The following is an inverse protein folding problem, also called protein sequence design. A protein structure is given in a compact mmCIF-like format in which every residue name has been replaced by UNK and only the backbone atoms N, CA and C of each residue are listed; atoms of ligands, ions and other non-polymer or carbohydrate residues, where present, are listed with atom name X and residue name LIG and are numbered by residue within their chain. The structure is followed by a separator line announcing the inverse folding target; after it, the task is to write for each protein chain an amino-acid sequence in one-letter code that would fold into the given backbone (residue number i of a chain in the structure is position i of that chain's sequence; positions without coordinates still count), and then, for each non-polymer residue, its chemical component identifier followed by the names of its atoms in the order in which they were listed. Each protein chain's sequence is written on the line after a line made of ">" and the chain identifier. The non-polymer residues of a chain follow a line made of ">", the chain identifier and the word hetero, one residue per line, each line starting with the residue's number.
data_IF_765306482587
#
_entry.id   IF_765306482587
#
_cell.length_a   1.000
_cell.length_b   1.000
_cell.length_c   1.000
_cell.angle_alpha   90.00
_cell.angle_beta   90.00
_cell.angle_gamma   90.00
#
_symmetry.space_group_name_H-M   'P 1'
#
loop_
_entity.id
_entity.type
_entity.pdbx_description
1 polymer ?
#
# COMPACT_ATOMS: atom_id res chain seq x y z
N UNK A 1 6.72 -17.02 -39.86
CA UNK A 1 6.62 -16.15 -38.38
C UNK A 1 8.06 -16.06 -37.99
N UNK A 2 8.38 -17.08 -37.47
CA UNK A 2 10.07 -17.26 -36.97
C UNK A 2 10.72 -16.75 -36.92
N UNK A 3 10.68 -15.30 -37.66
CA UNK A 3 11.79 -14.42 -37.16
C UNK A 3 11.45 -13.21 -36.73
N UNK A 4 11.10 -12.67 -36.20
CA UNK A 4 10.34 -11.85 -35.80
C UNK A 4 10.64 -11.30 -34.36
N UNK A 5 10.63 -12.31 -33.49
CA UNK A 5 10.77 -12.33 -32.36
C UNK A 5 12.57 -12.10 -31.91
N UNK A 6 13.63 -12.60 -32.87
CA UNK A 6 14.99 -12.43 -32.55
C UNK A 6 14.91 -10.95 -32.98
N UNK A 7 14.25 -10.56 -34.06
CA UNK A 7 14.23 -8.98 -34.21
C UNK A 7 13.56 -7.95 -33.44
N UNK A 8 12.89 -8.59 -32.33
CA UNK A 8 12.11 -7.70 -31.45
C UNK A 8 12.88 -7.77 -30.12
N UNK A 9 13.60 -8.72 -29.59
CA UNK A 9 14.21 -8.94 -28.62
C UNK A 9 15.76 -8.13 -28.94
N UNK A 10 15.70 -7.99 -30.18
CA UNK A 10 16.99 -7.06 -30.82
C UNK A 10 17.08 -5.89 -30.60
N UNK A 11 15.71 -4.90 -30.68
CA UNK A 11 15.52 -3.59 -30.77
C UNK A 11 14.68 -2.91 -30.05
N UNK A 12 14.73 -3.74 -28.70
CA UNK A 12 14.00 -3.60 -27.51
C UNK A 12 14.87 -2.72 -26.79
N UNK A 13 16.06 -3.30 -26.24
CA UNK A 13 16.92 -3.26 -25.25
C UNK A 13 18.33 -2.61 -25.86
N UNK A 14 18.06 -2.03 -27.09
CA UNK A 14 18.81 -0.73 -27.71
C UNK A 14 18.74 0.53 -27.01
N UNK A 15 18.23 0.81 -25.52
CA UNK A 15 18.43 2.52 -25.25
C UNK A 15 19.01 2.51 -24.03
N UNK A 16 20.26 2.17 -24.12
CA UNK A 16 21.29 2.59 -23.19
C UNK A 16 22.24 3.87 -23.67
N UNK A 17 22.74 4.92 -23.59
CA UNK A 17 23.74 5.21 -23.75
C UNK A 17 24.75 4.90 -23.61
N UNK A 18 25.82 4.81 -25.02
CA UNK A 18 26.86 5.15 -25.31
C UNK A 18 27.63 5.92 -24.60
N UNK A 19 28.94 5.54 -23.48
CA UNK A 19 30.08 5.96 -23.28
C UNK A 19 30.67 5.22 -23.06
N UNK A 20 31.87 4.75 -24.07
CA UNK A 20 33.27 4.29 -23.71
C UNK A 20 33.56 3.60 -25.32
N UNK A 21 33.97 4.88 -25.88
CA UNK A 21 34.93 3.86 -26.89
C UNK A 21 36.37 3.57 -26.63
N UNK A 22 35.76 1.87 -26.10
CA UNK A 22 37.57 1.69 -26.55
C UNK A 22 37.27 0.47 -27.62
N UNK A 23 38.09 0.95 -28.56
CA UNK A 23 39.00 0.18 -29.60
C UNK A 23 39.17 -1.59 -29.15
N UNK A 24 38.76 -2.32 -28.81
CA UNK A 24 39.20 -4.01 -29.14
C UNK A 24 38.85 -4.12 -29.99
N UNK A 25 40.56 -4.97 -30.42
CA UNK A 25 40.47 -5.38 -31.98
C UNK A 25 39.27 -6.52 -31.86
N UNK A 26 38.66 -6.61 -32.84
CA UNK A 26 37.67 -8.21 -33.17
C UNK A 26 38.48 -9.89 -32.91
N UNK A 27 38.68 -9.88 -31.65
CA UNK A 27 39.08 -11.18 -31.54
C UNK A 27 37.25 -12.16 -32.05
N UNK A 28 37.57 -12.57 -33.01
CA UNK A 28 36.02 -13.66 -32.83
C UNK A 28 36.15 -14.46 -31.91
N UNK A 29 35.24 -13.77 -30.67
CA UNK A 29 34.57 -14.46 -29.55
C UNK A 29 33.84 -15.62 -29.95
N UNK A 30 34.41 -16.91 -29.73
CA UNK A 30 33.64 -18.47 -30.12
C UNK A 30 32.40 -18.55 -29.48
N UNK A 31 31.33 -18.32 -30.40
CA UNK A 31 30.06 -19.15 -29.62
C UNK A 31 29.47 -19.31 -28.23
N UNK A 32 30.03 -20.41 -27.81
CA UNK A 32 30.16 -21.06 -26.54
C UNK A 32 31.08 -20.01 -25.74
N UNK A 33 31.64 -19.27 -25.93
CA UNK A 33 32.32 -18.25 -24.89
C UNK A 33 31.48 -17.55 -24.36
N UNK A 34 30.94 -16.58 -25.30
CA UNK A 34 29.78 -15.65 -25.50
C UNK A 34 28.55 -16.22 -24.39
N UNK A 35 27.96 -17.38 -24.91
CA UNK A 35 26.99 -18.00 -24.11
C UNK A 35 27.25 -18.38 -22.53
N UNK A 36 28.74 -18.96 -22.70
CA UNK A 36 29.27 -19.03 -20.97
C UNK A 36 29.08 -18.08 -20.46
N UNK A 37 29.67 -16.76 -20.77
CA UNK A 37 29.95 -15.61 -20.18
C UNK A 37 28.47 -15.21 -19.74
N UNK A 38 27.83 -15.11 -20.91
CA UNK A 38 26.17 -14.83 -20.30
C UNK A 38 25.66 -15.26 -19.51
N UNK A 39 25.67 -16.78 -19.41
CA UNK A 39 25.28 -17.48 -18.49
C UNK A 39 25.94 -16.94 -16.84
N UNK A 40 27.20 -17.00 -16.78
CA UNK A 40 27.91 -16.82 -15.53
C UNK A 40 27.26 -15.07 -14.93
N UNK A 41 27.55 -14.13 -16.08
CA UNK A 41 26.79 -13.32 -15.47
C UNK A 41 25.05 -12.94 -14.43
N UNK A 42 25.05 -14.02 -15.91
CA UNK A 42 23.21 -13.87 -15.16
C UNK A 42 23.18 -15.01 -13.82
N UNK A 43 24.02 -15.67 -13.96
CA UNK A 43 23.73 -16.61 -12.56
C UNK A 43 24.32 -15.36 -11.18
N UNK A 44 25.23 -14.96 -11.70
CA UNK A 44 25.74 -13.58 -10.53
C UNK A 44 24.61 -12.53 -10.39
N UNK A 45 23.82 -12.46 -11.26
CA UNK A 45 22.75 -11.48 -11.07
C UNK A 45 22.77 -10.21 -11.62
N UNK A 46 23.78 -10.19 -12.36
CA UNK A 46 24.73 -8.96 -13.46
C UNK A 46 23.92 -8.99 -14.67
N UNK A 47 22.81 -8.77 -14.60
CA UNK A 47 21.79 -8.56 -15.18
C UNK A 47 22.16 -8.28 -16.87
N UNK A 48 22.27 -6.87 -16.37
CA UNK A 48 22.95 -5.59 -17.39
C UNK A 48 23.80 -5.88 -17.79
N UNK A 49 25.30 -6.66 -17.36
CA UNK A 49 25.72 -7.31 -18.23
C UNK A 49 25.71 -8.41 -19.06
N UNK A 50 24.99 -9.18 -18.38
CA UNK A 50 24.70 -10.64 -19.07
C UNK A 50 24.07 -10.50 -20.70
N UNK A 51 23.35 -9.37 -20.69
CA UNK A 51 22.62 -8.53 -21.98
C UNK A 51 23.62 -8.63 -23.01
N UNK A 52 24.59 -7.97 -23.41
CA UNK A 52 25.59 -8.07 -24.48
C UNK A 52 26.12 -9.41 -24.67
N UNK A 53 26.27 -10.14 -23.79
CA UNK A 53 27.11 -11.40 -24.88
C UNK A 53 25.78 -12.42 -25.23
N UNK A 54 24.83 -12.49 -24.17
CA UNK A 54 23.73 -13.47 -24.94
C UNK A 54 23.32 -12.66 -25.70
N UNK A 55 23.11 -11.48 -26.12
CA UNK A 55 22.43 -11.12 -27.36
C UNK A 55 23.22 -11.42 -28.74
N UNK A 56 24.73 -11.28 -28.26
CA UNK A 56 26.06 -11.32 -29.47
C UNK A 56 25.70 -12.93 -29.97
N UNK A 57 25.40 -14.14 -28.87
CA UNK A 57 25.58 -15.29 -29.54
C UNK A 57 24.27 -15.14 -30.18
N UNK A 58 22.76 -14.99 -29.43
CA UNK A 58 21.86 -15.54 -30.41
C UNK A 58 21.68 -14.94 -32.24
N UNK A 59 22.39 -13.78 -31.74
CA UNK A 59 22.43 -12.91 -33.45
C UNK A 59 23.54 -13.89 -34.41
N UNK A 60 24.43 -14.72 -34.08
CA UNK A 60 25.28 -15.45 -35.04
C UNK A 60 24.33 -16.21 -36.07
N UNK A 61 25.13 -16.06 -36.98
CA UNK A 61 24.74 -16.86 -37.81
C UNK A 61 25.46 -17.93 -38.79
N UNK A 62 25.59 -19.01 -39.27
CA UNK A 62 26.17 -19.76 -39.75
C UNK A 62 26.75 -18.98 -41.33
N UNK A 63 27.51 -20.06 -41.50
CA UNK A 63 28.52 -19.03 -42.78
C UNK A 63 27.93 -18.81 -44.45
N UNK A 64 26.72 -19.80 -44.47
CA UNK A 64 25.06 -19.44 -45.51
C UNK A 64 24.48 -17.78 -45.08
N UNK A 65 24.78 -17.53 -43.94
CA UNK A 65 23.91 -16.31 -43.30
C UNK A 65 22.67 -16.59 -42.51
N UNK A 66 22.42 -17.95 -42.19
CA UNK A 66 21.23 -18.39 -41.51
C UNK A 66 21.71 -18.77 -40.16
N UNK A 67 20.62 -18.46 -38.97
CA UNK A 67 20.75 -18.79 -37.54
C UNK A 67 21.71 -19.85 -37.57
N UNK A 68 22.24 -20.30 -36.86
CA UNK A 68 22.66 -21.24 -35.66
C UNK A 68 21.47 -22.11 -35.15
N UNK A 69 21.80 -23.45 -35.59
CA UNK A 69 20.91 -24.50 -35.31
C UNK A 69 20.29 -24.24 -34.09
N UNK A 70 18.42 -24.21 -34.01
CA UNK A 70 17.84 -23.95 -32.66
C UNK A 70 18.51 -25.34 -31.82
N UNK A 71 19.40 -25.30 -30.90
CA UNK A 71 20.09 -25.99 -30.06
C UNK A 71 19.75 -25.25 -28.83
N UNK A 72 19.28 -26.12 -27.54
CA UNK A 72 18.50 -25.71 -26.23
C UNK A 72 19.27 -24.73 -25.64
N UNK A 73 20.41 -24.48 -26.16
CA UNK A 73 21.63 -23.20 -25.42
C UNK A 73 21.21 -22.39 -26.13
N UNK A 74 20.32 -21.81 -27.35
CA UNK A 74 19.83 -20.85 -27.86
C UNK A 74 18.60 -20.22 -27.21
N UNK A 75 17.82 -21.84 -27.10
CA UNK A 75 16.61 -21.14 -26.27
C UNK A 75 16.92 -20.48 -24.83
N UNK A 76 17.78 -21.52 -23.98
CA UNK A 76 18.32 -20.69 -22.99
C UNK A 76 19.24 -19.11 -22.81
N UNK A 77 19.89 -18.94 -23.64
CA UNK A 77 20.24 -17.78 -23.88
C UNK A 77 18.79 -16.68 -24.33
N UNK A 78 17.88 -16.51 -24.83
CA UNK A 78 16.83 -16.43 -24.83
C UNK A 78 15.81 -15.88 -23.97
N UNK A 79 15.89 -17.55 -23.19
CA UNK A 79 14.80 -17.70 -21.60
C UNK A 79 15.71 -16.36 -20.79
N UNK A 80 17.40 -16.18 -20.54
CA UNK A 80 17.81 -15.67 -19.73
C UNK A 80 17.56 -14.10 -19.88
N UNK A 81 18.09 -13.94 -21.50
CA UNK A 81 17.31 -12.42 -22.05
C UNK A 81 15.88 -11.64 -21.38
N UNK A 82 15.16 -12.54 -21.81
CA UNK A 82 13.89 -12.44 -21.01
C UNK A 82 13.66 -11.86 -19.92
N UNK A 83 14.24 -13.16 -18.94
CA UNK A 83 14.38 -12.95 -17.49
C UNK A 83 15.33 -11.67 -17.20
N UNK A 84 16.36 -11.53 -17.78
CA UNK A 84 17.13 -9.85 -17.47
C UNK A 84 15.76 -8.65 -18.00
N UNK A 85 15.48 -8.73 -18.49
CA UNK A 85 14.42 -7.66 -19.08
C UNK A 85 13.26 -7.26 -17.96
N UNK A 86 12.51 -8.83 -17.14
CA UNK A 86 12.10 -8.68 -16.32
C UNK A 86 12.67 -7.99 -15.03
N UNK A 87 13.80 -8.29 -14.70
CA UNK A 87 14.57 -8.55 -13.45
C UNK A 87 15.07 -6.57 -13.56
N UNK A 88 15.66 -6.06 -14.84
CA UNK A 88 16.20 -5.17 -15.01
C UNK A 88 14.68 -3.66 -14.76
N UNK A 89 13.68 -4.13 -14.59
CA UNK A 89 12.05 -3.51 -15.04
C UNK A 89 11.95 -2.92 -16.50
N UNK A 90 12.00 -3.67 -17.18
CA UNK A 90 12.04 -3.41 -18.85
C UNK A 90 10.74 -3.14 -18.93
N UNK A 91 10.04 -1.98 -19.40
CA UNK A 91 8.57 -1.90 -19.82
C UNK A 91 8.00 -2.46 -20.82
N UNK A 92 8.74 -3.11 -21.57
CA UNK A 92 8.57 -4.60 -22.52
C UNK A 92 8.83 -5.87 -22.19
N UNK A 93 8.86 -5.91 -21.18
CA UNK A 93 9.29 -7.07 -20.05
C UNK A 93 8.18 -8.28 -20.63
N UNK A 94 7.11 -7.64 -20.12
CA UNK A 94 5.69 -8.74 -20.28
C UNK A 94 5.94 -9.11 -21.83
N UNK A 95 5.60 -8.11 -22.77
CA UNK A 95 6.19 -8.35 -24.29
C UNK A 95 6.74 -9.39 -24.94
N UNK A 96 7.97 -9.21 -24.05
CA UNK A 96 8.91 -10.11 -24.59
C UNK A 96 9.03 -11.60 -23.99
N UNK A 97 8.33 -11.76 -22.76
CA UNK A 97 8.09 -12.77 -21.94
C UNK A 97 7.48 -13.30 -22.65
N UNK A 98 5.72 -12.94 -23.20
CA UNK A 98 4.74 -13.78 -23.72
C UNK A 98 5.50 -13.58 -25.09
N UNK A 99 6.23 -12.81 -26.01
CA UNK A 99 6.72 -13.45 -27.35
C UNK A 99 7.71 -14.83 -26.96
N UNK A 100 8.23 -15.05 -25.74
CA UNK A 100 9.06 -16.08 -25.58
C UNK A 100 8.51 -17.27 -26.01
N UNK A 101 7.18 -17.23 -24.70
CA UNK A 101 6.46 -18.79 -24.69
C UNK A 101 5.62 -18.94 -26.44
N UNK A 102 5.35 -18.01 -26.96
CA UNK A 102 4.80 -18.09 -28.40
C UNK A 102 5.78 -18.98 -29.36
N UNK A 103 7.39 -18.30 -29.46
CA UNK A 103 7.99 -19.04 -29.78
C UNK A 103 8.43 -20.64 -29.68
N UNK A 104 8.12 -20.73 -27.96
CA UNK A 104 8.53 -21.73 -27.94
C UNK A 104 7.92 -22.33 -26.68
N UNK A 105 7.00 -23.00 -27.72
CA UNK A 105 5.29 -23.14 -26.26
C UNK A 105 5.64 -24.67 -25.38
N UNK A 106 6.55 -25.54 -25.94
CA UNK A 106 6.97 -26.78 -25.00
C UNK A 106 7.94 -26.58 -24.18
N UNK A 107 8.45 -24.75 -23.59
CA UNK A 107 9.51 -24.99 -23.22
C UNK A 107 9.87 -24.97 -21.50
N UNK A 108 10.19 -25.90 -20.64
CA UNK A 108 10.19 -26.06 -19.55
C UNK A 108 10.18 -24.90 -18.71
N UNK A 109 10.44 -23.71 -18.90
CA UNK A 109 10.53 -22.32 -18.17
C UNK A 109 8.91 -21.80 -18.73
N UNK A 110 7.62 -22.27 -18.83
CA UNK A 110 6.69 -21.78 -19.23
C UNK A 110 6.16 -21.34 -17.75
N UNK A 111 6.11 -22.21 -16.70
CA UNK A 111 5.64 -22.17 -15.82
C UNK A 111 6.39 -20.54 -14.82
N UNK A 112 7.57 -20.57 -14.98
CA UNK A 112 8.34 -19.58 -14.22
C UNK A 112 7.50 -17.93 -14.81
N UNK A 113 7.55 -18.55 -16.32
CA UNK A 113 7.33 -17.31 -16.79
C UNK A 113 6.13 -16.70 -16.68
N UNK A 114 5.11 -17.74 -16.40
CA UNK A 114 3.61 -16.91 -16.17
C UNK A 114 3.61 -16.30 -14.93
N UNK A 115 4.84 -16.61 -13.92
CA UNK A 115 4.85 -16.27 -12.28
C UNK A 115 5.64 -15.17 -13.06
N UNK A 116 6.32 -14.60 -13.42
CA UNK A 116 7.06 -13.36 -14.23
C UNK A 116 6.05 -12.26 -15.06
N UNK A 117 5.39 -12.63 -15.67
CA UNK A 117 4.37 -11.84 -16.23
C UNK A 117 3.42 -11.45 -15.09
N UNK A 118 3.20 -12.30 -14.59
CA UNK A 118 2.30 -11.88 -13.25
C UNK A 118 2.60 -10.98 -11.85
N UNK A 119 3.99 -11.06 -12.02
CA UNK A 119 4.58 -10.08 -11.18
C UNK A 119 5.07 -8.81 -11.56
N UNK A 120 5.00 -9.33 -13.27
CA UNK A 120 5.11 -7.45 -14.20
C UNK A 120 3.76 -6.61 -13.47
N UNK A 121 2.77 -7.41 -14.06
CA UNK A 121 1.18 -6.74 -13.98
C UNK A 121 1.31 -6.11 -12.61
N UNK A 122 1.46 -7.15 -11.82
CA UNK A 122 1.55 -5.96 -10.59
C UNK A 122 2.47 -5.00 -10.02
N UNK A 123 3.70 -5.19 -10.45
CA UNK A 123 3.92 -4.01 -10.36
C UNK A 123 3.36 -2.81 -11.03
N UNK A 124 2.71 -2.81 -12.48
CA UNK A 124 2.17 -2.03 -13.15
C UNK A 124 0.83 -1.56 -12.19
N UNK A 125 0.52 -1.96 -11.20
CA UNK A 125 -1.01 -1.96 -10.10
C UNK A 125 -1.91 -3.04 -11.10
N UNK A 126 -1.87 -3.76 -12.38
CA UNK A 126 -2.64 -4.14 -12.89
C UNK A 126 -3.35 -5.77 -12.54
N UNK A 127 -3.83 -5.37 -11.01
CA UNK A 127 -3.81 -7.16 -10.31
C UNK A 127 -4.86 -7.85 -10.49
N UNK A 128 -5.75 -7.98 -11.05
CA UNK A 128 -6.65 -8.36 -12.29
C UNK A 128 -5.88 -9.46 -13.14
N UNK A 129 -5.25 -8.96 -14.37
CA UNK A 129 -4.56 -9.43 -15.14
C UNK A 129 -2.84 -10.31 -14.37
N UNK A 130 -2.73 -9.88 -13.76
CA UNK A 130 -1.78 -10.62 -12.31
C UNK A 130 -2.85 -11.80 -11.83
N UNK A 131 -3.28 -11.95 -11.46
CA UNK A 131 -4.05 -13.15 -10.66
C UNK A 131 -5.09 -14.00 -12.24
N UNK A 132 -5.01 -13.39 -12.99
CA UNK A 132 -5.39 -14.17 -13.72
C UNK A 132 -3.56 -15.18 -14.35
N UNK A 133 -2.41 -14.28 -14.61
CA UNK A 133 -1.37 -14.98 -14.85
C UNK A 133 -0.93 -16.08 -13.95
N UNK A 134 -1.49 -15.44 -12.56
CA UNK A 134 -0.96 -16.26 -11.61
C UNK A 134 -1.38 -17.84 -11.40
N UNK A 135 -2.72 -17.36 -11.53
CA UNK A 135 -3.51 -19.14 -11.93
C UNK A 135 -3.28 -20.16 -12.61
N UNK A 136 -2.09 -19.49 -13.79
CA UNK A 136 -1.64 -20.02 -15.02
C UNK A 136 -0.17 -20.50 -14.38
N UNK A 137 0.31 -20.37 -13.31
CA UNK A 137 1.66 -20.68 -12.45
C UNK A 137 1.42 -21.46 -11.44
N UNK A 138 1.97 -22.34 -11.72
CA UNK A 138 2.23 -23.62 -10.06
C UNK A 138 3.12 -22.99 -9.30
N UNK A 139 3.24 -22.21 -8.25
CA UNK A 139 3.90 -21.70 -7.37
C UNK A 139 4.71 -22.40 -6.63
N UNK A 140 4.50 -23.89 -6.50
CA UNK A 140 4.61 -25.10 -5.85
C UNK A 140 6.14 -25.42 -6.58
N UNK A 141 5.89 -25.33 -7.57
CA UNK A 141 7.61 -25.55 -8.85
C UNK A 141 8.39 -24.86 -8.39
N UNK A 142 8.13 -23.43 -8.25
CA UNK A 142 9.02 -22.16 -7.68
C UNK A 142 10.19 -22.80 -6.91
N UNK A 143 11.38 -22.27 -7.24
CA UNK A 143 12.17 -22.29 -5.79
C UNK A 143 12.00 -21.82 -4.59
N UNK A 144 12.30 -21.78 -3.44
CA UNK A 144 11.36 -21.48 -2.23
C UNK A 144 11.56 -19.64 -2.08
N UNK A 145 12.72 -19.03 -2.57
CA UNK A 145 12.66 -17.36 -2.31
C UNK A 145 11.75 -17.56 -3.57
N UNK A 146 11.94 -17.28 -4.26
CA UNK A 146 10.84 -17.22 -5.73
C UNK A 146 9.29 -17.09 -5.66
N UNK A 147 9.11 -18.23 -4.75
CA UNK A 147 7.62 -18.87 -3.90
C UNK A 147 7.51 -17.52 -3.42
N UNK A 148 7.97 -17.73 -2.75
CA UNK A 148 7.79 -16.93 -1.27
C UNK A 148 7.39 -14.98 -1.47
N UNK A 149 8.56 -14.71 -2.37
CA UNK A 149 7.89 -13.84 -2.98
C UNK A 149 6.67 -13.54 -4.30
N UNK A 150 6.58 -14.63 -4.80
CA UNK A 150 5.14 -14.64 -6.04
C UNK A 150 3.89 -14.81 -4.86
N UNK A 151 4.22 -15.27 -3.90
CA UNK A 151 2.60 -15.68 -3.02
C UNK A 151 2.73 -14.28 -2.32
N UNK A 152 3.49 -13.93 -1.84
CA UNK A 152 3.25 -12.31 -1.74
C UNK A 152 2.42 -12.07 -2.45
N UNK A 153 3.03 -11.36 -3.37
CA UNK A 153 2.60 -10.54 -4.46
C UNK A 153 1.04 -10.82 -4.86
N UNK A 154 0.70 -12.52 -4.80
CA UNK A 154 -0.63 -12.83 -5.65
C UNK A 154 -1.39 -12.54 -3.97
N UNK A 155 -1.05 -12.74 -2.78
CA UNK A 155 -1.97 -12.44 -1.46
C UNK A 155 -2.29 -10.66 -1.49
N UNK A 156 -1.34 -10.04 -1.95
CA UNK A 156 -1.51 -8.66 -2.37
C UNK A 156 -2.47 -8.27 -3.54
N UNK A 157 -2.39 -8.91 -4.72
CA UNK A 157 -3.63 -8.63 -5.16
C UNK A 157 -5.06 -9.31 -5.10
N UNK A 158 -4.98 -9.93 -4.19
CA UNK A 158 -6.53 -10.37 -3.87
C UNK A 158 -6.93 -9.33 -3.27
N UNK A 159 -5.79 -8.79 -2.41
CA UNK A 159 -6.27 -8.03 -1.35
C UNK A 159 -7.04 -6.30 -1.80
N UNK A 160 -6.16 -6.18 -2.91
CA UNK A 160 -5.98 -5.23 -3.68
C UNK A 160 -7.57 -5.01 -4.62
N UNK A 161 -7.73 -6.57 -5.06
CA UNK A 161 -8.78 -7.02 -6.03
C UNK A 161 -10.77 -6.92 -4.86
N UNK A 162 -10.06 -6.91 -3.53
CA UNK A 162 -11.49 -6.90 -2.57
C UNK A 162 -11.83 -8.89 -2.49
N UNK A 163 -10.90 -9.31 -2.58
CA UNK A 163 -10.99 -10.66 -2.11
C UNK A 163 -10.07 -11.34 -0.68
N UNK A 164 -11.14 -10.77 0.39
CA UNK A 164 -10.23 -10.17 1.46
C UNK A 164 -10.01 -11.72 1.78
N UNK A 165 -11.23 -12.77 1.83
CA UNK A 165 -10.48 -14.17 2.32
C UNK A 165 -9.85 -14.51 1.61
N UNK A 166 -9.87 -14.90 0.32
CA UNK A 166 -8.29 -15.36 -0.44
C UNK A 166 -6.99 -14.82 0.20
N UNK A 167 -7.11 -13.38 0.40
CA UNK A 167 -5.82 -12.55 0.52
C UNK A 167 -5.42 -13.15 1.77
N UNK A 168 -6.09 -13.10 2.70
CA UNK A 168 -5.81 -13.84 4.26
C UNK A 168 -5.46 -15.40 4.59
N UNK A 169 -5.91 -16.15 3.46
CA UNK A 169 -5.73 -17.69 3.27
C UNK A 169 -3.92 -17.97 2.87
N UNK A 170 -3.91 -16.84 1.74
CA UNK A 170 -1.89 -16.94 1.22
C UNK A 170 -1.53 -16.34 2.20
N UNK A 171 -1.84 -15.16 3.00
CA UNK A 171 -0.68 -14.39 3.92
C UNK A 171 -0.49 -15.05 4.99
N UNK A 172 -1.64 -16.38 5.69
CA UNK A 172 -1.66 -17.03 6.49
C UNK A 172 -0.54 -18.22 6.09
N UNK A 173 -1.03 -18.80 4.88
CA UNK A 173 0.24 -20.07 4.72
C UNK A 173 1.81 -19.27 4.56
N UNK A 174 2.13 -17.81 4.45
CA UNK A 174 2.90 -17.82 3.84
C UNK A 174 3.93 -16.94 5.30
N UNK A 175 3.31 -16.37 6.28
CA UNK A 175 3.35 -16.13 7.48
C UNK A 175 4.16 -17.40 7.62
N UNK A 176 3.59 -18.69 7.55
CA UNK A 176 4.22 -19.92 8.55
C UNK A 176 5.18 -20.65 7.59
N UNK A 177 5.67 -20.26 6.71
CA UNK A 177 6.91 -20.77 5.75
C UNK A 177 7.58 -19.84 5.44
N UNK A 178 7.81 -18.58 5.63
CA UNK A 178 9.02 -17.56 5.28
C UNK A 178 8.78 -16.26 6.42
N UNK A 179 10.28 -16.94 6.70
CA UNK A 179 10.91 -15.76 7.71
C UNK A 179 10.63 -14.35 6.98
N UNK A 180 10.88 -13.84 5.95
CA UNK A 180 11.18 -13.01 5.21
C UNK A 180 9.84 -12.44 5.22
N UNK A 181 8.94 -12.64 4.94
CA UNK A 181 7.15 -11.96 4.92
C UNK A 181 6.32 -12.11 6.10
N UNK A 182 7.18 -12.67 7.30
CA UNK A 182 6.78 -13.00 8.50
C UNK A 182 5.90 -11.62 9.23
N UNK A 183 6.80 -10.34 9.08
CA UNK A 183 6.22 -9.15 9.45
C UNK A 183 5.55 -8.83 8.95
N UNK A 184 4.74 -8.61 7.38
CA UNK A 184 4.41 -7.90 6.64
C UNK A 184 2.74 -8.89 6.75
N UNK A 185 2.76 -10.06 6.96
CA UNK A 185 1.62 -10.96 6.43
C UNK A 185 1.20 -10.65 7.85
N UNK A 186 1.99 -10.83 8.84
CA UNK A 186 1.29 -10.29 10.31
C UNK A 186 0.65 -9.03 10.47
N UNK A 187 1.23 -7.96 9.58
CA UNK A 187 0.40 -6.75 9.30
C UNK A 187 -0.99 -6.87 8.73
N UNK A 188 -0.63 -7.18 7.25
CA UNK A 188 -2.12 -7.76 6.59
C UNK A 188 -2.84 -8.52 7.02
N UNK A 189 -2.75 -9.66 7.94
CA UNK A 189 -3.81 -10.27 8.57
C UNK A 189 -4.42 -9.51 9.48
N UNK A 190 -3.75 -8.67 10.02
CA UNK A 190 -4.32 -8.23 11.53
C UNK A 190 -5.13 -6.52 10.87
N UNK A 191 -4.49 -6.22 9.67
CA UNK A 191 -5.49 -5.13 8.62
C UNK A 191 -6.79 -5.67 8.21
N UNK A 192 -6.84 -6.76 8.06
CA UNK A 192 -7.95 -7.57 7.54
C UNK A 192 -9.12 -8.28 8.80
N UNK A 193 -8.06 -8.11 9.70
CA UNK A 193 -9.23 -8.43 10.65
C UNK A 193 -9.73 -7.10 11.08
N UNK A 194 -9.39 -5.90 11.47
CA UNK A 194 -9.49 -4.86 11.60
C UNK A 194 -10.46 -4.17 10.87
N UNK A 195 -10.48 -4.29 9.61
CA UNK A 195 -11.83 -4.07 8.54
C UNK A 195 -13.12 -5.06 9.04
N UNK A 196 -12.77 -5.83 9.31
CA UNK A 196 -14.14 -6.97 9.41
C UNK A 196 -14.56 -6.89 11.14
N UNK A 197 -13.76 -5.95 12.08
CA UNK A 197 -14.82 -5.53 13.08
C UNK A 197 -13.75 -6.86 14.57
N UNK A 198 -12.92 -7.53 13.81
CA UNK A 198 -12.47 -8.66 14.78
C UNK A 198 -11.44 -7.68 14.98
N UNK A 199 -11.57 -6.80 16.19
CA UNK A 199 -10.78 -5.81 17.26
C UNK A 199 -9.79 -6.79 17.76
N UNK A 200 -10.00 -8.00 18.91
CA UNK A 200 -9.07 -8.38 19.67
C UNK A 200 -7.98 -9.21 19.06
N UNK A 201 -8.27 -9.98 18.02
CA UNK A 201 -7.68 -10.92 16.92
C UNK A 201 -7.04 -10.02 16.14
N UNK A 202 -7.32 -8.35 15.96
CA UNK A 202 -6.19 -7.43 15.07
C UNK A 202 -5.11 -7.50 16.11
N UNK A 203 -5.71 -6.75 17.55
CA UNK A 203 -4.39 -6.49 18.20
C UNK A 203 -3.62 -7.33 18.86
N UNK A 204 -4.15 -8.75 18.66
CA UNK A 204 -3.11 -9.61 18.99
C UNK A 204 -1.75 -9.68 17.64
N UNK A 205 -2.27 -9.32 16.93
CA UNK A 205 -1.81 -9.72 15.58
C UNK A 205 -0.55 -8.18 15.43
N UNK A 206 -0.86 -7.14 15.98
CA UNK A 206 -0.46 -5.82 15.58
C UNK A 206 0.14 -5.23 16.83
N UNK A 207 0.08 -5.73 17.95
CA UNK A 207 0.94 -5.89 19.38
C UNK A 207 2.35 -6.20 19.38
N UNK A 208 2.90 -7.37 18.55
CA UNK A 208 4.44 -7.25 18.56
C UNK A 208 5.05 -6.86 17.11
N UNK A 209 4.25 -6.13 16.42
CA UNK A 209 4.55 -5.06 15.10
C UNK A 209 4.94 -3.89 15.54
N UNK A 210 4.33 -3.56 16.93
CA UNK A 210 4.43 -2.30 17.36
C UNK A 210 6.27 -1.30 17.54
N UNK A 211 7.02 -1.91 17.44
CA UNK A 211 8.69 -1.92 17.96
C UNK A 211 9.40 -2.43 16.53
N UNK A 212 8.61 -2.75 15.48
CA UNK A 212 9.21 -3.21 14.55
C UNK A 212 9.17 -1.52 13.33
N UNK A 213 10.84 -2.16 12.86
CA UNK A 213 11.77 -1.01 12.32
C UNK A 213 10.41 -0.49 11.12
N UNK A 214 9.65 -1.85 10.21
CA UNK A 214 8.88 -1.37 9.11
C UNK A 214 7.68 -0.36 9.39
N UNK A 215 6.97 -0.94 10.78
CA UNK A 215 5.28 -0.60 11.06
C UNK A 215 5.36 0.27 12.11
N UNK A 216 6.56 0.38 13.23
CA UNK A 216 6.39 1.35 14.03
C UNK A 216 5.75 2.61 14.16
N UNK A 217 5.56 3.18 12.75
CA UNK A 217 5.05 4.38 12.23
C UNK A 217 3.68 4.57 12.04
N UNK A 218 3.13 3.15 11.76
CA UNK A 218 2.20 2.81 10.99
C UNK A 218 1.24 1.69 11.67
N UNK A 219 1.43 1.06 12.59
CA UNK A 219 1.05 0.33 13.73
C UNK A 219 0.77 1.27 14.87
N UNK A 220 0.79 1.73 15.23
CA UNK A 220 0.15 2.41 16.08
C UNK A 220 -0.91 3.34 16.37
N UNK A 221 -1.34 4.24 14.88
CA UNK A 221 -2.75 4.44 14.50
C UNK A 221 -3.40 3.03 14.70
N UNK A 222 -3.65 1.90 14.36
CA UNK A 222 -4.43 0.89 14.13
C UNK A 222 -4.88 0.61 15.49
N UNK A 223 -3.34 0.39 16.61
CA UNK A 223 -3.36 0.07 17.92
C UNK A 223 -4.69 1.11 18.45
N UNK A 224 -4.28 2.69 18.43
CA UNK A 224 -4.89 3.61 19.37
C UNK A 224 -6.78 3.24 18.77
N UNK A 225 -6.79 3.06 17.19
CA UNK A 225 -8.33 3.30 16.68
C UNK A 225 -8.90 2.21 17.41
N UNK A 226 -8.39 0.91 17.21
CA UNK A 226 -8.90 -0.07 17.72
C UNK A 226 -9.53 0.03 19.73
N UNK A 227 -8.65 0.76 20.18
CA UNK A 227 -8.65 0.80 21.34
C UNK A 227 -9.90 1.36 21.51
N UNK A 228 -9.80 3.02 20.81
CA UNK A 228 -10.95 4.25 21.16
C UNK A 228 -12.09 3.04 20.76
N UNK A 229 -12.18 2.40 19.89
CA UNK A 229 -13.38 1.74 18.92
C UNK A 229 -14.09 0.80 20.24
N UNK A 230 -13.29 0.02 20.94
CA UNK A 230 -13.26 -0.57 22.21
C UNK A 230 -13.81 0.28 23.22
N UNK A 231 -13.93 1.75 23.30
CA UNK A 231 -13.75 2.93 24.02
C UNK A 231 -13.46 2.53 25.47
N UNK A 232 -11.78 1.34 25.33
CA UNK A 232 -10.56 1.58 26.20
C UNK A 232 -10.11 3.33 26.13
N UNK A 233 -10.55 4.08 26.37
CA UNK A 233 -10.04 5.68 26.29
C UNK A 233 -8.52 5.60 26.58
N UNK A 234 -8.13 5.14 27.95
CA UNK A 234 -7.19 4.81 28.44
C UNK A 234 -5.76 4.49 28.03
N UNK A 235 -6.03 3.09 27.56
CA UNK A 235 -5.23 2.54 26.57
C UNK A 235 -5.29 3.97 24.88
N UNK A 236 -6.15 4.44 24.74
CA UNK A 236 -5.96 4.78 22.92
C UNK A 236 -5.20 6.18 23.62
N UNK A 237 -5.66 6.94 24.76
CA UNK A 237 -4.63 7.74 24.98
C UNK A 237 -3.09 7.82 25.26
N UNK A 238 -2.77 6.13 25.92
CA UNK A 238 -1.61 6.28 26.13
C UNK A 238 -0.78 5.82 24.42
N UNK A 239 -1.51 5.19 23.85
CA UNK A 239 -0.95 4.40 22.52
C UNK A 239 -0.71 5.95 21.87
N UNK A 240 -1.53 6.52 21.50
CA UNK A 240 -1.66 7.65 20.71
C UNK A 240 -0.57 8.96 21.24
N UNK A 241 -0.57 8.95 22.62
CA UNK A 241 0.50 10.19 22.66
C UNK A 241 1.65 9.76 22.60
N UNK A 242 1.84 8.35 22.98
CA UNK A 242 3.44 7.68 22.96
C UNK A 242 4.12 7.85 21.21
N UNK A 243 2.84 7.68 20.17
CA UNK A 243 3.52 7.61 19.03
C UNK A 243 3.38 8.68 18.41
N UNK A 244 2.83 9.81 18.77
CA UNK A 244 2.86 11.49 18.44
C UNK A 244 4.67 11.90 19.20
N UNK A 245 4.88 11.13 20.25
CA UNK A 245 5.52 11.54 20.61
C UNK A 245 7.00 10.77 20.34
N UNK A 246 7.32 9.55 20.14
CA UNK A 246 8.32 9.11 19.84
C UNK A 246 9.01 9.45 18.11
N UNK A 247 7.84 9.60 17.36
CA UNK A 247 8.01 9.62 16.01
C UNK A 247 7.82 10.34 15.24
N UNK A 248 7.82 12.24 15.62
CA UNK A 248 7.29 13.17 15.53
C UNK A 248 7.17 13.51 13.19
N UNK A 249 8.56 12.90 12.97
CA UNK A 249 8.61 13.08 11.94
C UNK A 249 8.67 11.64 10.96
N UNK A 250 8.05 10.79 11.69
CA UNK A 250 8.56 9.28 10.78
C UNK A 250 6.48 9.15 10.48
N UNK A 251 5.68 9.66 11.27
CA UNK A 251 4.51 9.55 11.00
C UNK A 251 4.07 10.13 9.72
N UNK A 252 2.89 10.04 8.87
CA UNK A 252 2.29 10.27 7.45
C UNK A 252 1.80 11.40 8.62
N UNK A 253 1.18 12.75 7.34
CA UNK A 253 0.71 13.71 7.75
C UNK A 253 -1.21 13.04 8.30
N UNK A 254 -1.73 12.20 7.29
CA UNK A 254 -3.13 11.53 7.69
C UNK A 254 -3.10 10.77 9.47
N UNK A 255 -1.82 10.40 9.49
CA UNK A 255 -1.85 9.19 10.64
C UNK A 255 -1.24 10.22 12.08
N UNK A 256 -0.89 11.06 11.78
CA UNK A 256 -0.59 12.62 12.52
C UNK A 256 -1.94 13.40 13.03
N UNK A 257 -2.57 13.23 12.19
CA UNK A 257 -3.77 14.00 12.41
C UNK A 257 -5.36 12.80 12.85
N UNK A 258 -4.92 11.65 12.60
CA UNK A 258 -6.33 10.52 13.45
C UNK A 258 -5.54 10.47 14.95
N UNK A 259 -4.32 10.74 14.61
CA UNK A 259 -3.64 10.19 16.55
C UNK A 259 -4.21 11.45 17.27
N UNK A 260 -4.19 12.67 16.73
CA UNK A 260 -4.37 13.78 17.59
C UNK A 260 -6.43 14.00 17.63
N UNK A 261 -6.79 13.06 16.48
CA UNK A 261 -8.21 13.24 16.75
C UNK A 261 -8.71 12.19 18.07
N UNK A 262 -7.69 10.54 18.26
CA UNK A 262 -7.81 9.88 19.49
C UNK A 262 -7.93 10.42 20.14
N UNK A 263 -6.41 10.96 19.99
CA UNK A 263 -6.13 11.49 21.74
C UNK A 263 -7.32 12.41 22.09
N UNK A 264 -7.30 13.55 21.50
CA UNK A 264 -8.75 14.68 21.73
C UNK A 264 -9.61 14.15 22.10
N UNK A 265 -10.16 12.46 21.63
CA UNK A 265 -11.82 11.87 21.66
C UNK A 265 -11.25 11.13 23.27
N UNK A 266 -10.20 10.78 23.40
CA UNK A 266 -9.98 9.88 24.89
C UNK A 266 -9.78 11.65 25.55
N UNK A 267 -9.44 12.09 25.87
CA UNK A 267 -8.82 13.82 26.40
C UNK A 267 -10.46 14.29 26.85
N UNK A 268 -11.38 13.80 25.99
CA UNK A 268 -12.74 14.97 26.28
C UNK A 268 -13.26 13.75 27.07
N UNK A 269 -13.19 12.23 27.15
CA UNK A 269 -13.82 11.55 27.73
C UNK A 269 -13.62 11.59 29.41
N UNK A 270 -12.29 12.00 29.61
CA UNK A 270 -12.01 12.09 31.01
C UNK A 270 -12.08 13.30 31.20
N UNK A 271 -12.73 14.25 30.59
CA UNK A 271 -12.90 15.79 31.00
C UNK A 271 -11.80 16.26 31.15
N UNK A 272 -10.85 16.21 31.05
CA UNK A 272 -9.27 16.85 30.18
C UNK A 272 -9.49 18.03 28.89
N UNK A 273 -10.30 18.82 29.09
CA UNK A 273 -11.17 19.70 28.24
C UNK A 273 -9.80 20.55 27.59
N UNK A 274 -9.04 21.27 28.31
CA UNK A 274 -8.22 21.69 27.88
C UNK A 274 -6.81 21.06 26.95
N UNK A 275 -6.75 20.67 27.43
CA UNK A 275 -5.81 18.95 26.71
C UNK A 275 -6.50 18.57 24.91
N UNK A 276 -7.69 18.54 25.12
CA UNK A 276 -8.60 18.08 24.33
C UNK A 276 -8.89 18.90 23.25
N UNK A 277 -8.77 20.29 23.78
CA UNK A 277 -8.56 21.28 23.01
C UNK A 277 -7.81 21.45 22.05
N UNK A 278 -6.37 21.27 22.29
CA UNK A 278 -5.03 21.04 21.61
C UNK A 278 -5.32 20.32 20.31
N UNK A 279 -5.26 18.93 21.39
CA UNK A 279 -5.53 17.81 20.21
C UNK A 279 -6.28 17.99 18.95
N UNK A 280 -7.86 18.62 19.25
CA UNK A 280 -9.00 18.49 17.91
C UNK A 280 -8.15 19.76 17.25
N UNK A 281 -7.72 20.70 18.00
CA UNK A 281 -6.95 21.95 16.56
C UNK A 281 -5.94 21.12 15.79
N UNK A 282 -4.99 21.13 16.61
CA UNK A 282 -3.84 19.45 15.80
C UNK A 282 -4.89 18.87 14.67
N UNK A 283 -5.61 18.55 15.14
CA UNK A 283 -6.84 17.01 13.90
C UNK A 283 -7.06 18.04 12.83
N UNK A 284 -7.81 19.24 12.99
CA UNK A 284 -8.32 20.54 12.20
C UNK A 284 -7.30 21.11 11.13
N UNK A 285 -6.12 21.20 11.99
CA UNK A 285 -5.03 21.80 11.10
C UNK A 285 -4.45 20.95 9.99
N UNK A 286 -4.53 19.62 10.35
CA UNK A 286 -3.66 18.55 9.39
C UNK A 286 -4.65 17.96 8.72
N UNK A 287 -6.08 18.19 8.77
CA UNK A 287 -7.34 17.53 8.18
C UNK A 287 -7.98 17.81 6.89
N UNK A 288 -8.19 17.54 5.87
CA UNK A 288 -8.78 18.27 4.73
C UNK A 288 -10.65 18.12 5.26
N UNK A 289 -10.99 19.66 4.53
CA UNK A 289 -12.35 19.82 5.11
C UNK A 289 -13.56 18.11 4.84
N UNK A 290 -13.46 17.02 4.10
CA UNK A 290 -13.98 15.76 3.61
C UNK A 290 -13.74 14.83 4.89
N UNK A 291 -13.23 15.05 6.08
CA UNK A 291 -12.99 13.70 6.76
C UNK A 291 -14.40 12.84 7.31
N UNK A 292 -14.30 12.07 7.33
CA UNK A 292 -15.55 11.35 8.32
C UNK A 292 -15.75 11.69 9.41
N UNK A 293 -14.40 12.01 10.11
CA UNK A 293 -14.81 11.98 11.86
C UNK A 293 -14.27 13.49 11.96
N UNK A 294 -14.79 14.53 10.58
CA UNK A 294 -14.36 16.08 11.39
C UNK A 294 -15.91 16.38 12.14
N UNK A 295 -16.83 16.10 11.75
CA UNK A 295 -18.13 16.82 12.43
C UNK A 295 -17.98 15.98 14.00
N UNK A 296 -17.79 14.68 14.02
CA UNK A 296 -17.67 14.58 15.49
C UNK A 296 -16.75 15.33 16.53
N UNK A 297 -15.31 15.56 15.77
CA UNK A 297 -14.33 15.91 16.31
C UNK A 297 -14.60 17.42 16.50
N UNK A 298 -15.49 18.12 15.65
CA UNK A 298 -16.00 19.64 15.73
C UNK A 298 -16.55 19.97 17.11
N UNK A 299 -17.48 18.84 16.91
CA UNK A 299 -18.75 18.69 18.17
C UNK A 299 -18.04 18.93 19.34
N UNK A 300 -16.94 17.57 19.92
CA UNK A 300 -16.59 17.75 20.45
C UNK A 300 -15.31 18.65 21.38
N UNK A 301 -14.67 19.43 20.14
CA UNK A 301 -14.20 20.60 20.18
C UNK A 301 -14.65 21.62 20.64
N UNK A 302 -15.78 22.13 20.08
CA UNK A 302 -17.28 23.11 20.12
C UNK A 302 -17.45 22.95 22.33
N UNK A 303 -17.69 21.87 22.38
CA UNK A 303 -18.44 21.31 23.88
C UNK A 303 -17.12 21.18 24.94
N UNK A 304 -15.88 21.00 24.18
CA UNK A 304 -14.18 21.57 25.22
C UNK A 304 -14.47 22.67 25.44
N UNK A 305 -14.83 23.75 24.41
CA UNK A 305 -14.53 25.41 24.75
C UNK A 305 -15.87 25.94 25.74
N UNK A 306 -16.59 24.88 25.72
CA UNK A 306 -17.76 25.39 26.46
C UNK A 306 -17.57 24.96 27.99
N UNK A 307 -17.26 23.58 27.92
CA UNK A 307 -16.93 23.60 29.52
C UNK A 307 -15.55 24.14 30.36
N UNK A 308 -14.66 24.38 29.22
CA UNK A 308 -13.50 25.52 29.76
C UNK A 308 -14.21 26.86 29.66
N UNK A 309 -15.61 27.15 29.42
CA UNK A 309 -15.77 28.98 30.06
C UNK A 309 -15.47 29.30 28.59
N UNK A 310 -15.14 29.06 27.47
CA UNK A 310 -14.57 30.21 26.03
C UNK A 310 -15.38 29.99 25.38
N UNK A 311 -16.83 30.85 25.98
CA UNK A 311 -18.18 30.93 25.29
C UNK A 311 -17.83 31.31 24.17
N UNK A 312 -16.89 32.31 23.74
CA UNK A 312 -16.89 32.80 22.07
C UNK A 312 -16.29 32.26 21.04
N UNK A 313 -16.20 30.80 21.14
CA UNK A 313 -15.47 30.22 20.14
C UNK A 313 -16.59 29.08 20.12
N UNK A 314 -17.82 28.93 20.74
CA UNK A 314 -18.43 27.44 21.06
C UNK A 314 -19.34 28.00 19.45
N UNK A 315 -20.14 29.13 19.28
CA UNK A 315 -20.63 29.19 18.20
C UNK A 315 -20.25 29.18 16.79
N UNK A 316 -18.98 29.66 16.58
CA UNK A 316 -18.77 29.25 15.85
C UNK A 316 -18.45 27.97 14.94
N UNK A 317 -17.80 27.35 15.91
CA UNK A 317 -17.20 25.92 16.15
C UNK A 317 -18.12 24.84 15.67
N UNK A 318 -19.35 24.93 17.04
CA UNK A 318 -20.36 24.33 16.42
C UNK A 318 -21.44 24.39 15.41
N UNK A 319 -21.46 26.03 15.03
CA UNK A 319 -22.15 26.13 14.11
C UNK A 319 -21.63 25.68 12.32
N UNK A 320 -20.48 25.03 12.35
CA UNK A 320 -19.86 23.78 11.11
C UNK A 320 -20.76 22.01 11.48
N UNK A 321 -21.09 22.08 12.99
CA UNK A 321 -21.59 20.63 12.63
C UNK A 321 -22.86 20.66 12.47
N UNK A 322 -23.93 21.91 12.50
CA UNK A 322 -25.34 21.86 12.09
C UNK A 322 -25.61 21.92 10.95
N UNK A 323 -24.97 20.88 9.57
CA UNK A 323 -24.57 20.04 8.43
C UNK A 323 -25.99 19.91 8.33
N UNK A 324 -26.59 18.95 9.12
CA UNK A 324 -27.75 17.78 8.84
C UNK A 324 -28.49 17.81 10.36
N UNK A 325 -29.71 17.52 9.93
CA UNK A 325 -30.94 17.44 10.65
C UNK A 325 -30.89 16.29 11.83
N UNK A 326 -30.26 16.01 12.64
CA UNK A 326 -30.26 14.91 13.55
C UNK A 326 -29.76 15.67 14.80
N UNK A 327 -29.45 14.42 15.86
CA UNK A 327 -29.58 14.55 17.28
C UNK A 327 -28.43 15.46 17.64
N UNK A 328 -27.17 15.37 16.78
CA UNK A 328 -25.98 16.07 16.68
C UNK A 328 -26.13 17.56 17.04
N UNK A 329 -26.72 18.40 15.75
CA UNK A 329 -26.81 18.66 15.26
C UNK A 329 -27.78 19.82 16.29
N UNK A 330 -29.11 19.26 17.31
CA UNK A 330 -29.72 19.70 17.96
C UNK A 330 -29.12 20.02 18.94
N UNK A 331 -28.36 19.22 19.20
CA UNK A 331 -27.00 19.48 20.88
C UNK A 331 -26.64 20.51 20.26
N UNK A 332 -25.87 20.80 19.14
CA UNK A 332 -24.84 22.13 19.20
C UNK A 332 -26.15 23.19 18.90
N UNK A 333 -27.28 23.18 18.73
CA UNK A 333 -27.85 24.57 18.65
C UNK A 333 -28.41 24.42 19.61
N UNK A 334 -28.32 24.30 21.02
CA UNK A 334 -28.67 24.24 22.54
C UNK A 334 -27.67 24.59 23.05
N UNK A 335 -26.08 23.90 22.81
CA UNK A 335 -25.02 24.74 23.65
C UNK A 335 -24.68 25.88 22.87
N UNK A 336 -24.93 26.50 21.39
CA UNK A 336 -24.72 27.46 20.73
C UNK A 336 -25.67 28.73 21.69
N UNK A 337 -27.13 28.58 21.97
CA UNK A 337 -27.75 28.89 22.57
C UNK A 337 -27.38 29.50 24.34
N UNK A 338 -26.68 27.97 24.80
CA UNK A 338 -26.41 28.20 26.07
C UNK A 338 -25.14 29.16 25.91
N UNK A 339 -24.22 29.05 25.10
CA UNK A 339 -23.38 29.98 25.09
C UNK A 339 -23.42 31.61 24.88
N UNK A 340 -24.01 31.73 24.03
CA UNK A 340 -25.10 33.50 23.87
C UNK A 340 -25.47 33.89 25.21
N UNK A 341 -26.06 33.28 25.75
CA UNK A 341 -26.89 33.06 27.09
C UNK A 341 -25.58 33.57 28.49
N UNK A 342 -24.78 33.27 28.40
CA UNK A 342 -23.15 33.37 29.26
C UNK A 342 -22.36 34.48 28.40
N UNK A 343 -22.71 34.82 27.20
CA UNK A 343 -22.22 35.64 26.60
C UNK A 343 -22.80 37.42 26.26
N UNK A 344 -24.29 37.12 27.28
CA UNK A 344 -25.25 38.01 27.57
C UNK A 344 -25.97 38.89 26.16
N UNK A 345 -25.82 37.99 25.19
CA UNK A 345 -26.29 38.19 23.88
C UNK A 345 -28.01 37.24 24.03
N UNK A 346 -29.05 37.50 24.79
CA UNK A 346 -30.10 37.20 24.74
C UNK A 346 -30.90 36.86 23.26
N UNK A 347 -30.54 37.87 22.25
CA UNK A 347 -31.57 37.89 20.82
C UNK A 347 -31.25 36.76 20.43
N UNK A 348 -29.60 36.23 20.28
CA UNK A 348 -29.02 35.03 19.66
C UNK A 348 -29.79 34.19 19.99
N UNK A 349 -29.03 33.90 21.21
CA UNK A 349 -29.72 32.91 22.54
C UNK A 349 -31.36 32.18 22.28
N UNK A 350 -32.20 33.14 22.25
CA UNK A 350 -33.29 32.87 21.91
C UNK A 350 -33.41 31.99 20.57
N UNK A 351 -32.75 33.13 18.96
CA UNK A 351 -32.88 32.04 17.98
C UNK A 351 -32.69 31.05 17.92
N UNK A 352 -31.58 30.65 18.73
CA UNK A 352 -30.59 29.03 18.47
C UNK A 352 -31.91 27.87 19.34
N UNK A 353 -32.17 28.59 20.18
CA UNK A 353 -33.53 27.76 21.09
C UNK A 353 -34.75 27.58 20.41
N UNK A 354 -35.23 28.17 19.35
CA UNK A 354 -36.31 27.99 18.57
C UNK A 354 -35.64 27.20 17.07
N UNK A 355 -34.29 27.56 16.91
CA UNK A 355 -34.77 26.15 15.68
C UNK A 355 -34.21 25.15 16.04
N UNK A 356 -33.60 24.75 17.48
CA UNK A 356 -34.07 23.26 18.11
C UNK A 356 -35.38 23.03 17.97
N UNK A 357 -36.09 23.69 18.72
CA UNK A 357 -37.38 23.53 18.83
C UNK A 357 -38.20 23.09 17.15
N UNK A 358 -37.97 23.82 15.92
CA UNK A 358 -38.38 23.59 14.85
C UNK A 358 -38.14 22.24 14.60
N UNK A 359 -36.82 21.84 14.72
CA UNK A 359 -36.26 20.33 14.68
C UNK A 359 -36.78 19.42 14.87
N UNK A 360 -37.06 19.44 16.13
CA UNK A 360 -37.63 18.33 17.59
C UNK A 360 -38.99 18.35 16.50
N UNK A 361 -39.87 19.68 16.08
CA UNK A 361 -41.42 19.39 15.29
C UNK A 361 -41.01 18.22 14.56
N UNK A 362 -40.24 18.36 13.00
CA UNK A 362 -40.12 17.98 12.10
C UNK A 362 -39.85 16.38 11.98
N UNK A 363 -39.91 15.73 13.23
CA UNK A 363 -39.45 14.37 13.50
C UNK A 363 -40.84 13.70 14.14
N UNK A 364 -41.48 14.35 14.31
CA UNK A 364 -43.34 14.05 15.17
C UNK A 364 -44.23 14.06 14.06
N UNK A 365 -43.84 14.23 12.54
CA UNK A 365 -44.64 14.12 11.60
C UNK A 365 -44.39 13.04 10.77
#
# INVERSE_FOLDING_TARGET
>A
MKHKISRILCTALCCAPLLASAQTSEKSTSPKRLYQEGQTLFQQKAYAAAISPLQAYVRQMNADGKPLPDTGERQEAEYMLVCAAYELRDPKSIDLLRAFLDEYPDTPHANRIYALIASSYFFEGNYDDALAMFNSARLDLLGTEERDDMTYRLATCYLKTGNVKEAAIWFETLRSTSRKYAADCAYYISYIRYTQGRYDEALSGFLPLQDNAKYKNLVPYYIAEIYLLKKQYDKAEIVAQNALSAHPDGLSYTHTAELNRILGTAEYHFGKYHEAIKSFEQYLEHNAESATHRRDALYMLGMSYYQCGVYSQVPAILGEVTTENDALSQNAYLHMGLAYLQLADKTKAVSYTHLRAHETSQDLV
#
